data_IF_994994889754
#
_entry.id   IF_994994889754
#
_cell.length_a   1.000
_cell.length_b   1.000
_cell.length_c   1.000
_cell.angle_alpha   90.00
_cell.angle_beta   90.00
_cell.angle_gamma   90.00
#
_symmetry.space_group_name_H-M   'P 1'
#
loop_
_entity.id
_entity.type
_entity.pdbx_description
1 polymer ?
#
# COMPACT_ATOMS: atom_id res chain seq x y z
N UNK A 1 1.63 27.31 -37.43
CA UNK A 1 0.91 26.53 -36.04
C UNK A 1 0.18 25.40 -35.76
N UNK A 2 1.58 24.77 -35.51
CA UNK A 2 1.83 23.20 -35.52
C UNK A 2 1.48 22.73 -34.21
N UNK A 3 0.62 22.12 -34.11
CA UNK A 3 -0.56 21.48 -32.97
C UNK A 3 0.73 20.24 -32.60
N UNK A 4 0.87 20.22 -31.33
CA UNK A 4 2.04 19.33 -30.36
C UNK A 4 0.99 18.24 -30.03
N UNK A 5 0.48 17.07 -30.82
CA UNK A 5 0.17 16.21 -30.07
C UNK A 5 0.54 15.78 -29.05
N UNK A 6 0.45 15.87 -27.91
CA UNK A 6 0.33 15.44 -26.30
C UNK A 6 0.14 13.81 -26.57
N UNK A 7 0.94 13.17 -26.91
CA UNK A 7 0.82 11.34 -27.09
C UNK A 7 0.41 10.89 -25.39
N UNK A 8 0.22 11.52 -24.25
CA UNK A 8 -0.03 10.94 -22.95
C UNK A 8 -1.26 10.85 -22.41
N UNK A 9 -2.06 10.12 -23.29
CA UNK A 9 -3.37 9.21 -22.30
C UNK A 9 -2.84 8.51 -21.52
N UNK A 10 -3.11 8.47 -20.00
CA UNK A 10 -2.98 6.93 -19.56
C UNK A 10 -3.79 6.08 -19.90
N UNK A 11 -3.02 5.20 -20.10
CA UNK A 11 -3.63 3.58 -20.74
C UNK A 11 -2.97 3.47 -22.21
N UNK A 12 -1.35 3.92 -22.78
CA UNK A 12 -0.57 3.25 -23.82
C UNK A 12 0.12 2.06 -23.04
N UNK A 13 -0.11 1.01 -23.21
CA UNK A 13 0.54 -0.46 -22.64
C UNK A 13 1.85 -0.36 -23.53
N UNK A 14 2.67 0.09 -23.14
CA UNK A 14 4.18 0.04 -24.12
C UNK A 14 4.64 -1.14 -22.67
N UNK A 15 4.81 -2.25 -23.34
CA UNK A 15 5.45 -3.21 -23.28
C UNK A 15 6.86 -3.40 -23.30
N UNK A 16 8.17 -2.53 -22.14
CA UNK A 16 9.17 -2.40 -22.10
C UNK A 16 9.57 -4.07 -22.03
N UNK A 17 10.08 -4.93 -23.25
CA UNK A 17 10.65 -6.10 -22.35
C UNK A 17 12.16 -6.01 -21.94
N UNK A 18 12.18 -6.09 -20.84
CA UNK A 18 13.51 -6.53 -20.22
C UNK A 18 13.62 -7.95 -20.86
N UNK A 19 15.15 -8.25 -21.37
CA UNK A 19 15.14 -9.60 -21.89
C UNK A 19 15.69 -10.46 -21.27
N UNK A 20 14.80 -11.03 -20.48
CA UNK A 20 14.86 -12.17 -19.18
C UNK A 20 14.16 -12.25 -18.54
N UNK A 21 13.35 -13.52 -18.64
CA UNK A 21 12.38 -14.38 -18.11
C UNK A 21 10.65 -13.71 -18.52
N UNK A 22 10.47 -13.74 -20.00
CA UNK A 22 8.85 -13.66 -19.70
C UNK A 22 8.18 -14.64 -19.38
N UNK A 23 8.01 -14.66 -18.02
CA UNK A 23 6.62 -15.65 -17.58
C UNK A 23 5.64 -14.81 -18.67
N UNK A 24 4.30 -15.71 -18.84
CA UNK A 24 3.57 -15.75 -19.73
C UNK A 24 2.40 -15.31 -18.54
N UNK A 25 2.90 -13.92 -18.18
CA UNK A 25 1.67 -12.96 -17.12
C UNK A 25 0.74 -13.11 -18.04
N UNK A 26 -0.50 -13.20 -17.34
CA UNK A 26 -2.17 -12.93 -18.01
C UNK A 26 -2.62 -11.45 -17.88
N UNK A 27 -2.85 -11.01 -19.56
CA UNK A 27 -2.92 -9.48 -19.20
C UNK A 27 -3.86 -8.88 -18.49
N UNK A 28 -4.97 -9.74 -17.85
CA UNK A 28 -5.68 -9.22 -16.87
C UNK A 28 -5.42 -8.89 -15.04
N UNK A 29 -4.24 -10.16 -15.15
CA UNK A 29 -3.11 -10.03 -13.43
C UNK A 29 -2.19 -8.59 -13.51
N UNK A 30 -1.97 -8.10 -15.10
CA UNK A 30 -1.17 -6.76 -14.78
C UNK A 30 -2.65 -5.59 -14.75
N UNK A 31 -3.63 -5.59 -15.53
CA UNK A 31 -4.65 -4.94 -15.30
C UNK A 31 -4.86 -4.90 -14.25
N UNK A 32 -4.89 -6.00 -12.97
CA UNK A 32 -5.54 -5.84 -11.67
C UNK A 32 -4.71 -5.67 -10.75
N UNK A 33 -3.17 -5.56 -11.06
CA UNK A 33 -2.35 -4.93 -10.04
C UNK A 33 -2.10 -3.70 -10.04
N UNK A 34 -2.42 -2.99 -11.07
CA UNK A 34 -2.21 -1.71 -11.59
C UNK A 34 -3.18 -0.56 -11.03
N UNK A 35 -4.33 -1.30 -11.20
CA UNK A 35 -5.73 -0.56 -11.12
C UNK A 35 -5.95 0.34 -9.96
N UNK A 36 -5.63 -0.29 -9.11
CA UNK A 36 -5.30 0.84 -7.73
C UNK A 36 -4.62 2.24 -7.58
N UNK A 37 -3.27 2.05 -8.20
CA UNK A 37 -2.81 3.01 -8.29
C UNK A 37 -2.88 3.54 -9.35
N UNK A 38 -3.65 3.07 -10.65
CA UNK A 38 -3.78 4.24 -11.55
C UNK A 38 -5.28 4.92 -11.12
N UNK A 39 -5.89 4.38 -10.70
CA UNK A 39 -7.24 5.05 -9.61
C UNK A 39 -7.55 6.34 -8.99
N UNK A 40 -6.03 5.77 -8.11
CA UNK A 40 -5.12 6.89 -7.25
C UNK A 40 -5.04 8.13 -7.43
N UNK A 41 -4.09 7.97 -9.22
CA UNK A 41 -3.68 8.32 -9.58
C UNK A 41 -4.83 9.81 -10.08
N UNK A 42 -5.62 9.04 -10.75
CA UNK A 42 -6.59 10.02 -11.13
C UNK A 42 -7.51 11.03 -10.65
N UNK A 43 -7.52 9.93 -9.47
CA UNK A 43 -8.86 10.75 -7.80
C UNK A 43 -7.27 12.12 -7.68
N UNK A 44 -6.32 11.83 -7.62
CA UNK A 44 -5.34 12.96 -7.34
C UNK A 44 -4.92 14.22 -8.23
N UNK A 45 -5.18 13.57 -9.58
CA UNK A 45 -5.42 14.43 -10.64
C UNK A 45 -6.61 15.56 -10.66
N UNK A 46 -8.21 14.61 -10.33
CA UNK A 46 -9.04 15.44 -10.54
C UNK A 46 -9.41 16.94 -9.30
N UNK A 47 -8.92 16.09 -8.13
CA UNK A 47 -8.78 16.58 -7.14
C UNK A 47 -8.03 18.13 -7.29
N UNK A 48 -6.25 17.99 -7.90
CA UNK A 48 -5.80 19.15 -8.40
C UNK A 48 -6.14 20.16 -8.99
N UNK A 49 -7.45 19.46 -9.96
CA UNK A 49 -7.45 20.13 -11.64
C UNK A 49 -8.72 21.29 -10.63
N UNK A 50 -9.66 20.51 -10.16
CA UNK A 50 -11.01 20.69 -9.14
C UNK A 50 -10.58 22.12 -8.52
N UNK A 51 -9.95 21.74 -7.19
CA UNK A 51 -9.64 22.52 -5.51
C UNK A 51 -8.74 23.18 -5.71
N UNK A 52 -7.80 22.88 -6.82
CA UNK A 52 -5.95 23.64 -6.85
C UNK A 52 -5.10 22.32 -5.75
N UNK A 53 -3.54 22.73 -5.59
CA UNK A 53 -2.87 22.14 -5.17
C UNK A 53 -3.02 21.90 -3.55
N UNK A 54 -3.51 22.93 -2.86
CA UNK A 54 -3.87 23.11 -1.36
C UNK A 54 -4.56 22.01 -0.81
N UNK A 55 -5.75 20.89 -1.76
CA UNK A 55 -6.68 20.08 -1.38
C UNK A 55 -5.74 18.85 -1.50
N UNK A 56 -5.22 18.17 -2.81
CA UNK A 56 -4.18 17.43 -2.63
C UNK A 56 -2.98 17.38 -2.03
N UNK A 57 -2.39 17.96 -1.32
CA UNK A 57 -1.10 18.16 -0.56
C UNK A 57 -1.37 17.90 1.36
N UNK A 58 -3.22 18.26 1.69
CA UNK A 58 -3.77 17.87 2.66
C UNK A 58 -4.18 16.56 2.76
N UNK A 59 -4.68 16.03 1.63
CA UNK A 59 -5.27 14.20 1.57
C UNK A 59 -3.57 14.00 1.58
N UNK A 60 -3.01 14.35 0.86
CA UNK A 60 -0.98 13.33 1.11
C UNK A 60 -0.89 13.35 2.64
N UNK A 61 -1.02 14.64 3.35
CA UNK A 61 -0.40 14.86 4.57
C UNK A 61 -1.60 13.82 5.68
N UNK A 62 -2.79 13.96 5.19
CA UNK A 62 -3.79 13.20 5.96
C UNK A 62 -3.17 11.48 6.09
N UNK A 63 -2.75 11.26 4.62
CA UNK A 63 -2.57 9.32 4.28
C UNK A 63 -1.40 9.28 5.04
N UNK A 64 -0.62 10.13 5.60
CA UNK A 64 0.72 9.88 5.81
C UNK A 64 0.77 9.62 7.52
N UNK A 65 -0.33 10.71 8.02
CA UNK A 65 -0.02 10.77 9.26
C UNK A 65 -1.03 9.62 9.94
N UNK A 66 -2.01 8.55 8.86
CA UNK A 66 -2.67 7.96 9.19
C UNK A 66 -1.93 6.09 8.75
N UNK A 67 -0.99 6.63 7.87
CA UNK A 67 0.11 5.24 7.90
C UNK A 67 1.04 5.51 8.89
N UNK A 68 1.59 6.19 9.73
CA UNK A 68 2.04 6.11 10.97
C UNK A 68 1.85 4.80 12.02
N UNK A 69 2.76 4.42 12.50
CA UNK A 69 2.34 3.22 13.49
C UNK A 69 2.67 3.66 14.78
N UNK A 70 1.76 3.74 15.54
CA UNK A 70 1.65 4.54 17.03
C UNK A 70 1.28 3.08 18.15
N UNK A 71 1.54 1.85 17.80
CA UNK A 71 0.72 0.57 18.68
C UNK A 71 2.34 0.10 19.27
N UNK A 72 1.90 -0.86 19.92
CA UNK A 72 2.93 -1.03 20.83
C UNK A 72 4.21 -2.45 19.64
N UNK A 73 5.04 -2.59 19.95
CA UNK A 73 6.04 -3.35 19.22
C UNK A 73 5.70 -4.83 19.46
N UNK A 74 5.28 -5.66 18.07
CA UNK A 74 4.76 -6.71 18.21
C UNK A 74 2.91 -7.15 18.44
N UNK A 75 2.29 -5.61 18.11
CA UNK A 75 1.15 -6.16 17.68
C UNK A 75 1.31 -5.20 15.85
N UNK A 76 0.42 -5.52 14.77
CA UNK A 76 0.39 -5.11 13.91
C UNK A 76 -0.78 -3.95 14.00
N UNK A 77 -0.52 -3.04 13.37
CA UNK A 77 -1.16 -1.54 13.20
C UNK A 77 -2.59 -2.59 12.04
N UNK A 78 -3.55 -2.63 12.18
CA UNK A 78 -4.55 -2.94 11.26
C UNK A 78 -4.89 -1.54 10.27
N UNK A 79 -4.44 -0.22 10.65
CA UNK A 79 -4.55 0.74 9.80
C UNK A 79 -6.03 1.43 9.66
N UNK A 80 -6.77 1.14 10.46
CA UNK A 80 -8.36 1.29 10.02
C UNK A 80 -8.67 2.71 10.08
N UNK A 81 -8.16 3.38 10.24
CA UNK A 81 -8.70 4.91 9.58
C UNK A 81 -8.04 5.63 8.16
N UNK A 82 -6.76 4.36 7.78
CA UNK A 82 -6.21 4.42 6.32
C UNK A 82 -6.82 3.97 6.09
N UNK A 83 -7.03 2.56 6.47
CA UNK A 83 -7.94 2.01 4.89
C UNK A 83 -9.92 2.69 5.16
N UNK A 84 -10.71 3.41 6.15
CA UNK A 84 -11.42 4.07 5.61
C UNK A 84 -11.01 5.65 4.90
N UNK A 85 -9.87 6.17 5.37
CA UNK A 85 -9.55 6.91 3.97
C UNK A 85 -9.68 6.65 2.72
N UNK A 86 -8.91 5.39 2.21
CA UNK A 86 -9.12 4.50 1.18
C UNK A 86 -9.74 4.24 0.32
N UNK A 87 -10.78 4.15 1.72
CA UNK A 87 -12.26 3.16 1.16
C UNK A 87 -12.70 1.75 0.93
N UNK A 88 -11.34 1.00 1.33
CA UNK A 88 -11.00 -0.60 1.76
C UNK A 88 -11.77 -0.78 2.54
N UNK A 89 -12.40 -0.18 3.43
CA UNK A 89 -12.93 -0.62 4.42
C UNK A 89 -15.11 -1.10 3.55
N UNK A 90 -15.09 -0.50 2.84
CA UNK A 90 -16.10 -1.33 1.87
C UNK A 90 -15.71 -2.57 0.82
N UNK A 91 -15.01 -3.04 1.09
CA UNK A 91 -14.81 -3.98 -0.08
C UNK A 91 -14.19 -5.43 0.81
N UNK A 92 -14.33 -6.42 0.14
CA UNK A 92 -13.58 -7.51 1.17
C UNK A 92 -12.95 -8.06 -0.36
N UNK A 93 -11.53 -8.53 0.28
CA UNK A 93 -10.41 -9.05 -0.76
C UNK A 93 -10.12 -10.52 -0.25
N UNK A 94 -9.81 -11.32 -1.24
CA UNK A 94 -9.12 -12.91 -0.99
C UNK A 94 -8.59 -12.71 0.14
N UNK A 95 -7.67 -12.06 0.09
CA UNK A 95 -6.62 -12.04 1.66
C UNK A 95 -7.49 -11.79 2.90
N UNK A 96 -8.42 -11.45 2.76
CA UNK A 96 -9.08 -11.13 4.39
C UNK A 96 -10.16 -12.72 4.24
N UNK A 97 -10.30 -13.42 3.46
CA UNK A 97 -11.02 -14.55 3.86
C UNK A 97 -9.79 -15.27 3.96
N UNK A 98 -8.97 -15.87 3.18
CA UNK A 98 -7.98 -16.71 3.34
C UNK A 98 -6.44 -16.96 4.18
N UNK A 99 -6.55 -15.59 4.42
CA UNK A 99 -5.48 -14.84 5.29
C UNK A 99 -4.05 -14.86 4.67
N UNK A 100 -3.85 -13.45 4.77
CA UNK A 100 -2.05 -13.17 4.17
C UNK A 100 -1.39 -14.12 4.87
N UNK A 101 -0.29 -14.66 3.81
CA UNK A 101 1.09 -15.64 4.89
C UNK A 101 1.97 -14.39 5.17
N UNK A 102 1.75 -13.34 4.93
CA UNK A 102 2.46 -12.28 5.53
C UNK A 102 2.01 -11.81 7.56
N UNK A 103 0.92 -11.96 7.57
CA UNK A 103 0.08 -11.89 8.89
C UNK A 103 -0.11 -12.84 9.26
N UNK A 104 0.55 -14.02 9.84
CA UNK A 104 0.26 -15.04 10.68
C UNK A 104 -0.24 -14.78 12.29
N UNK A 105 -1.55 -15.29 12.16
CA UNK A 105 -1.92 -14.94 13.58
C UNK A 105 -1.20 -15.86 14.63
N UNK A 106 0.17 -15.98 15.09
CA UNK A 106 1.00 -16.15 16.41
C UNK A 106 1.00 -14.79 17.29
N UNK A 107 0.18 -15.95 18.01
CA UNK A 107 0.39 -15.25 19.87
C UNK A 107 1.19 -15.02 20.38
N UNK A 108 2.23 -14.26 20.16
CA UNK A 108 3.66 -14.17 20.63
C UNK A 108 3.28 -12.92 21.78
N UNK A 109 3.96 -13.15 22.85
CA UNK A 109 3.93 -12.35 23.81
C UNK A 109 4.48 -11.17 24.05
N UNK A 110 3.73 -9.54 23.66
CA UNK A 110 4.39 -8.92 23.64
C UNK A 110 5.42 -8.20 24.35
N UNK A 111 5.58 -8.91 25.62
CA UNK A 111 6.76 -8.70 26.17
C UNK A 111 8.17 -9.43 25.69
N UNK A 112 8.26 -10.78 24.84
CA UNK A 112 8.90 -11.14 24.36
C UNK A 112 9.45 -10.11 23.03
N UNK A 113 8.87 -9.47 21.89
CA UNK A 113 9.16 -8.88 21.40
C UNK A 113 9.57 -7.03 22.19
N UNK A 114 9.23 -6.97 22.80
CA UNK A 114 9.58 -5.37 23.48
C UNK A 114 10.90 -6.24 24.14
N UNK A 115 11.30 -7.16 24.64
CA UNK A 115 12.73 -7.49 24.89
C UNK A 115 13.90 -7.66 24.08
N UNK A 116 13.19 -8.66 23.04
CA UNK A 116 14.14 -8.44 21.17
C UNK A 116 13.98 -6.85 20.94
N UNK A 117 13.20 -6.12 21.04
CA UNK A 117 13.65 -4.71 20.23
C UNK A 117 14.31 -4.19 21.05
N UNK A 118 14.44 -4.04 22.49
CA UNK A 118 15.55 -3.29 23.45
C UNK A 118 16.68 -3.74 23.70
N UNK A 119 16.33 -5.52 23.14
CA UNK A 119 18.10 -5.53 23.62
C UNK A 119 18.09 -6.37 24.36
N UNK A 120 17.20 -6.65 25.36
CA UNK A 120 17.02 -7.17 26.89
C UNK A 120 17.22 -8.49 26.70
N UNK A 121 16.46 -8.98 25.97
CA UNK A 121 16.44 -11.04 25.74
C UNK A 121 16.99 -11.02 26.80
N UNK A 122 16.52 -12.24 27.77
CA UNK A 122 16.70 -12.92 28.84
C UNK A 122 17.81 -14.32 28.50
N UNK A 123 17.76 -14.71 27.44
CA UNK A 123 18.15 -15.59 26.90
C UNK A 123 19.69 -15.65 27.00
N UNK A 124 19.81 -15.69 27.98
CA UNK A 124 21.83 -16.26 28.45
C UNK A 124 22.11 -16.62 29.78
N UNK A 125 21.26 -16.99 30.68
CA UNK A 125 21.82 -17.24 31.83
C UNK A 125 20.92 -18.24 32.49
N UNK A 126 20.17 -19.22 32.40
CA UNK A 126 19.88 -20.16 33.53
C UNK A 126 19.74 -21.77 33.18
N UNK A 127 21.13 -22.15 33.51
CA UNK A 127 21.15 -23.98 34.15
C UNK A 127 20.73 -24.03 35.02
#
# INVERSE_FOLDING_TARGET
>A
MALRLDSNLPGTFSAEVTPGATRFVHPVEQIQKTSLANQQQLQQFTLNNMFGTHMFLRLQTEQAILSQFQRLPGLQSEFSGLQTMLGQDETIELEDYLGSPMDPVDNVSVHDIMEKRLGVSTLAHRY
#
